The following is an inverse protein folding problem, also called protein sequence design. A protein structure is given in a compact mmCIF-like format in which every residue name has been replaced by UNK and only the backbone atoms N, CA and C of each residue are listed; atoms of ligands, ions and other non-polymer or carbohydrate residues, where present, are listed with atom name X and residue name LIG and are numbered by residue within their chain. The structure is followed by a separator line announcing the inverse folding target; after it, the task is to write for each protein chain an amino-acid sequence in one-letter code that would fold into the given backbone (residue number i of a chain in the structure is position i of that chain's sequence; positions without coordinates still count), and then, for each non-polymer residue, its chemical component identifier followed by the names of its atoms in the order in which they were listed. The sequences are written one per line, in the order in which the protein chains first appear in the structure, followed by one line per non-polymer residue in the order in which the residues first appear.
data_IF_922932063850
#
_entry.id   IF_922932063850
#
_cell.length_a   1.000
_cell.length_b   1.000
_cell.length_c   1.000
_cell.angle_alpha   90.00
_cell.angle_beta   90.00
_cell.angle_gamma   90.00
#
_symmetry.space_group_name_H-M   'P 1'
#
loop_
_entity.id
_entity.type
_entity.pdbx_description
1 polymer ?
#
# COMPACT_ATOMS: atom_id res chain seq x y z
N UNK A 1 5.08 6.92 -16.99
CA UNK A 1 4.97 6.18 -15.14
C UNK A 1 4.90 6.65 -14.82
N UNK A 2 4.05 6.37 -13.82
CA UNK A 2 3.47 6.90 -12.38
C UNK A 2 4.55 6.09 -10.88
N UNK A 3 4.42 7.16 -9.98
CA UNK A 3 5.59 6.21 -8.64
C UNK A 3 4.60 5.45 -8.09
N UNK A 4 4.79 4.96 -7.10
CA UNK A 4 3.93 4.85 -6.33
C UNK A 4 4.21 3.87 -5.08
N UNK A 5 3.91 4.82 -4.19
CA UNK A 5 4.63 4.25 -2.58
C UNK A 5 4.14 3.16 -2.08
N UNK A 6 4.39 2.60 -1.15
CA UNK A 6 3.52 1.61 -0.28
C UNK A 6 4.26 1.12 1.26
N UNK A 7 3.34 1.11 1.94
CA UNK A 7 3.87 0.15 3.36
C UNK A 7 3.40 -1.32 3.36
N UNK A 8 4.01 -2.09 3.50
CA UNK A 8 3.27 -3.27 3.30
C UNK A 8 3.27 -4.34 4.48
N UNK A 9 2.58 -5.42 4.81
CA UNK A 9 2.57 -6.05 6.39
C UNK A 9 1.77 -7.44 6.20
N UNK A 10 1.58 -8.49 7.00
CA UNK A 10 0.64 -9.32 7.14
C UNK A 10 -0.95 -8.55 7.21
N UNK A 11 -1.22 -9.62 6.42
CA UNK A 11 -3.19 -9.06 5.88
C UNK A 11 -3.69 -8.66 7.42
N UNK A 12 -3.72 -9.95 8.40
CA UNK A 12 -3.89 -9.39 9.53
C UNK A 12 -4.05 -8.49 10.72
N UNK A 13 -2.44 -7.97 10.27
CA UNK A 13 -1.66 -6.59 10.66
C UNK A 13 -2.55 -5.37 10.65
N UNK A 14 -2.47 -5.51 9.13
CA UNK A 14 -2.86 -3.94 8.65
C UNK A 14 -4.77 -4.11 8.49
N UNK A 15 -5.54 -5.28 8.53
CA UNK A 15 -7.08 -5.54 8.60
C UNK A 15 -7.75 -5.47 10.23
N UNK A 16 -6.66 -6.33 11.08
CA UNK A 16 -7.62 -6.55 12.53
C UNK A 16 -6.86 -6.17 13.25
N UNK A 17 -5.32 -5.99 13.49
CA UNK A 17 -4.53 -5.63 14.55
C UNK A 17 -4.63 -4.14 14.74
N UNK A 18 -4.72 -3.51 13.68
CA UNK A 18 -4.59 -2.10 13.15
C UNK A 18 -5.39 -1.38 13.40
N UNK A 19 -6.33 -0.25 13.47
CA UNK A 19 -7.39 0.29 13.53
C UNK A 19 -7.00 1.49 11.88
N UNK A 20 -6.65 0.40 11.28
CA UNK A 20 -6.38 1.32 9.53
C UNK A 20 -7.74 1.60 8.91
N UNK A 21 -8.44 0.77 9.11
CA UNK A 21 -10.41 1.60 8.27
C UNK A 21 -10.22 2.50 8.58
N UNK A 22 -10.39 2.80 9.97
CA UNK A 22 -10.67 4.53 10.34
C UNK A 22 -9.99 5.46 9.88
N UNK A 23 -8.62 5.29 9.73
CA UNK A 23 -7.67 6.17 9.24
C UNK A 23 -7.77 6.69 7.58
N UNK A 24 -8.09 4.96 6.79
CA UNK A 24 -8.44 5.06 5.24
C UNK A 24 -9.94 6.27 4.97
N UNK A 25 -10.98 5.50 5.94
CA UNK A 25 -12.10 6.70 5.57
C UNK A 25 -12.51 7.44 5.88
N UNK A 26 -11.31 8.18 7.06
CA UNK A 26 -11.61 9.84 7.41
C UNK A 26 -10.78 10.52 6.60
N UNK A 27 -9.73 9.71 5.79
CA UNK A 27 -8.96 10.41 4.70
C UNK A 27 -9.89 10.58 3.08
N UNK A 28 -10.61 9.06 2.85
CA UNK A 28 -11.47 9.27 1.80
C UNK A 28 -12.85 10.49 1.90
N UNK A 29 -13.16 10.50 3.49
CA UNK A 29 -14.13 11.43 3.49
C UNK A 29 -13.08 12.86 3.37
N UNK A 30 -12.38 13.41 3.65
CA UNK A 30 -11.52 14.57 3.40
C UNK A 30 -11.13 15.10 2.18
N UNK A 31 -10.55 14.01 1.56
CA UNK A 31 -11.19 13.68 0.08
C UNK A 31 -11.96 14.10 -0.63
N UNK A 32 -13.11 13.57 -0.34
CA UNK A 32 -14.71 14.10 -1.08
C UNK A 32 -15.47 15.43 -0.80
N UNK A 33 -14.63 15.60 0.87
CA UNK A 33 -14.80 16.97 0.95
C UNK A 33 -14.42 18.09 0.72
N UNK A 34 -12.63 18.11 0.02
CA UNK A 34 -11.81 18.66 -0.50
C UNK A 34 -11.79 18.80 -2.21
N UNK A 35 -12.44 18.14 -2.57
CA UNK A 35 -12.56 17.76 -4.28
C UNK A 35 -11.47 16.85 -4.62
N UNK A 36 -11.03 16.29 -3.68
CA UNK A 36 -9.56 15.73 -4.17
C UNK A 36 -9.97 14.25 -4.84
N UNK A 37 -9.16 14.09 -5.76
CA UNK A 37 -8.93 12.55 -6.58
C UNK A 37 -8.52 11.69 -5.70
N UNK A 38 -8.86 10.23 -5.31
CA UNK A 38 -8.39 9.62 -4.20
C UNK A 38 -7.30 8.85 -5.13
N UNK A 39 -5.87 8.65 -4.33
CA UNK A 39 -4.94 8.26 -4.93
C UNK A 39 -3.75 7.55 -3.59
N UNK A 40 -4.84 6.90 -3.04
CA UNK A 40 -4.63 5.68 -2.26
C UNK A 40 -5.23 4.51 -2.19
N UNK A 41 -5.00 3.36 -2.16
CA UNK A 41 -5.77 2.01 -1.76
C UNK A 41 -5.16 1.24 -0.82
N UNK A 42 -6.10 0.55 0.10
CA UNK A 42 -5.29 -0.75 0.44
C UNK A 42 -5.90 -1.97 -0.14
N UNK A 43 -4.56 -2.98 -0.53
CA UNK A 43 -4.43 -4.02 -1.47
C UNK A 43 -4.07 -4.84 -1.11
N UNK A 44 -5.21 -6.18 -0.70
CA UNK A 44 -4.72 -7.45 -0.41
C UNK A 44 -4.08 -8.24 -1.80
N UNK A 45 -3.18 -9.55 -0.79
CA UNK A 45 -2.15 -10.11 -1.48
C UNK A 45 -1.92 -9.17 -2.84
N UNK A 46 -0.92 -8.15 -3.07
CA UNK A 46 -0.78 -7.19 -3.80
C UNK A 46 -0.03 -8.42 -5.05
N UNK A 47 -0.12 -7.81 -6.13
CA UNK A 47 0.38 -8.99 -7.33
C UNK A 47 1.82 -8.02 -7.32
N UNK A 48 2.10 -6.94 -7.50
CA UNK A 48 3.34 -6.39 -7.41
C UNK A 48 4.39 -7.08 -6.47
N UNK A 49 3.79 -7.59 -5.44
CA UNK A 49 5.48 -7.59 -4.78
C UNK A 49 5.84 -9.36 -5.13
N UNK A 50 5.40 -10.40 -6.17
CA UNK A 50 5.57 -10.83 -6.74
C UNK A 50 6.82 -10.25 -7.97
N UNK A 51 6.97 -9.15 -8.26
CA UNK A 51 8.10 -8.47 -9.14
C UNK A 51 9.12 -9.15 -8.95
N UNK A 52 9.90 -9.24 -9.59
CA UNK A 52 11.04 -9.62 -9.30
C UNK A 52 12.60 -8.54 -8.30
N UNK A 53 12.33 -7.46 -8.63
CA UNK A 53 12.72 -6.47 -7.52
C UNK A 53 11.74 -5.86 -6.45
N UNK A 54 11.14 -6.83 -6.07
CA UNK A 54 10.73 -6.94 -4.76
C UNK A 54 10.85 -8.34 -3.71
N UNK A 55 11.40 -9.21 -4.76
CA UNK A 55 11.51 -10.36 -3.92
C UNK A 55 11.95 -10.88 -2.42
N UNK A 56 13.18 -9.74 -2.34
CA UNK A 56 14.23 -9.73 -0.95
C UNK A 56 12.78 -9.03 0.15
N UNK A 57 12.55 -8.05 -0.51
CA UNK A 57 11.25 -7.57 0.35
C UNK A 57 10.16 -8.06 0.72
N UNK A 58 9.55 -8.72 -0.17
CA UNK A 58 8.50 -10.00 0.01
C UNK A 58 8.72 -11.06 0.95
N UNK A 59 9.67 -11.72 1.00
CA UNK A 59 11.04 -12.03 2.02
C UNK A 59 10.86 -12.28 3.36
N UNK A 60 10.75 -10.85 3.65
CA UNK A 60 10.69 -10.04 5.09
C UNK A 60 9.08 -10.09 5.81
N UNK A 61 8.58 -10.46 4.71
CA UNK A 61 6.48 -9.91 5.31
C UNK A 61 6.00 -11.00 5.11
N UNK A 62 4.74 -11.41 6.59
CA UNK A 62 4.56 -12.64 6.76
C UNK A 62 3.23 -12.51 6.07
N UNK A 63 3.30 -13.91 5.51
CA UNK A 63 1.93 -13.93 4.73
C UNK A 63 0.82 -14.16 5.02
N UNK A 64 -0.53 -14.36 4.39
CA UNK A 64 -0.95 -13.49 3.73
C UNK A 64 -0.05 -11.97 3.33
N UNK A 65 0.26 -11.53 2.67
CA UNK A 65 0.50 -9.98 2.87
C UNK A 65 -0.95 -9.31 2.46
N UNK A 66 -0.30 -7.47 2.57
CA UNK A 66 -1.49 -6.82 2.50
C UNK A 66 -1.00 -5.43 2.42
N UNK A 67 -0.92 -4.57 1.33
CA UNK A 67 -0.13 -2.98 1.54
C UNK A 67 -1.30 -1.88 1.55
N UNK A 68 -0.78 -0.90 1.98
CA UNK A 68 -1.31 0.36 1.77
C UNK A 68 -0.58 0.86 0.59
N UNK A 69 -1.01 1.48 -0.59
CA UNK A 69 -0.65 2.22 -2.07
C UNK A 69 -1.36 3.26 -1.76
N UNK A 70 -0.20 4.23 -2.64
CA UNK A 70 -0.66 5.52 -3.23
C UNK A 70 0.88 6.67 -3.57
N UNK A 71 0.38 7.63 -4.41
CA UNK A 71 1.29 8.21 -4.86
C UNK A 71 1.10 9.49 -4.38
N UNK A 72 0.98 9.80 -2.69
CA UNK A 72 1.74 10.51 -2.34
C UNK A 72 2.59 9.84 -1.15
N UNK A 73 4.34 10.22 -1.47
CA UNK A 73 5.26 9.44 -0.05
C UNK A 73 4.78 10.19 0.83
N UNK A 74 4.30 11.33 1.37
CA UNK A 74 4.16 11.66 2.31
C UNK A 74 3.01 11.05 3.15
N UNK A 75 2.24 10.36 2.78
CA UNK A 75 1.25 9.60 3.48
C UNK A 75 1.80 8.44 3.50
N UNK A 76 2.44 7.73 2.70
CA UNK A 76 3.69 6.64 3.06
C UNK A 76 4.14 6.17 4.26
N UNK A 77 4.74 8.06 4.20
CA UNK A 77 5.93 8.15 5.35
C UNK A 77 5.35 7.95 6.88
N UNK A 78 3.73 8.97 6.82
CA UNK A 78 3.54 8.81 7.84
C UNK A 78 2.65 7.60 8.34
N UNK A 79 2.17 6.37 7.62
CA UNK A 79 1.75 5.07 7.62
C UNK A 79 3.01 4.21 8.20
N UNK A 80 4.19 4.62 7.82
CA UNK A 80 5.01 4.20 8.24
C UNK A 80 5.84 3.88 9.70
N UNK A 81 5.94 5.41 9.91
CA UNK A 81 5.46 6.37 11.40
C UNK A 81 4.42 5.17 12.27
N UNK A 82 3.48 5.72 12.06
CA UNK A 82 2.29 5.09 12.57
C UNK A 82 2.44 3.99 13.24
N UNK A 83 2.74 2.56 11.95
CA UNK A 83 2.33 1.19 12.06
C UNK A 83 3.85 0.77 12.62
N UNK A 84 5.02 1.15 12.28
CA UNK A 84 6.62 0.50 12.86
C UNK A 84 6.54 -0.55 12.58
N UNK A 85 6.40 -1.80 11.99
CA UNK A 85 6.80 -2.78 12.28
C UNK A 85 5.84 -3.35 10.41
N UNK A 86 5.94 -2.07 9.43
CA UNK A 86 5.81 -2.32 8.17
C UNK A 86 6.70 -2.33 7.54
N UNK A 87 7.16 -3.26 6.12
CA UNK A 87 7.82 -2.71 4.84
C UNK A 87 7.67 -1.56 4.54
N UNK A 88 8.54 -0.97 3.74
CA UNK A 88 8.56 0.36 2.90
C UNK A 88 9.21 0.24 1.66
N UNK A 89 8.56 0.67 0.18
CA UNK A 89 9.28 0.32 -0.68
C UNK A 89 8.16 1.69 -1.70
N UNK A 90 9.16 2.00 -2.95
CA UNK A 90 8.01 2.36 -4.26
C UNK A 90 8.88 1.33 -4.98
N UNK A 91 7.61 1.53 -6.35
CA UNK A 91 8.02 0.85 -7.30
C UNK A 91 7.12 2.07 -8.77
N UNK A 92 8.26 1.82 -10.32
CA UNK A 92 7.01 2.37 -11.35
C UNK A 92 5.86 1.44 -11.86
N UNK A 93 5.08 2.24 -12.09
CA UNK A 93 3.99 1.12 -12.88
C UNK A 93 3.42 2.46 -14.20
N UNK A 94 2.62 1.67 -14.84
CA UNK A 94 2.79 -0.11 -15.61
C UNK A 94 4.60 -0.02 -15.98
N UNK A 95 4.56 -1.29 -15.97
CA UNK A 95 5.87 -1.54 -16.25
C UNK A 95 5.75 -3.05 -16.71
N UNK A 96 7.13 -3.67 -17.22
CA UNK A 96 6.86 -5.12 -17.84
C UNK A 96 6.76 -5.88 -16.53
N UNK A 97 6.96 -5.76 -15.41
CA UNK A 97 7.22 -6.44 -14.49
C UNK A 97 6.08 -6.36 -13.38
N UNK A 98 5.41 -5.35 -13.47
CA UNK A 98 4.43 -4.58 -12.98
C UNK A 98 3.49 -3.71 -13.63
N UNK A 99 2.26 -4.85 -14.32
CA UNK A 99 1.24 -4.19 -15.18
C UNK A 99 0.75 -3.55 -14.68
N UNK A 100 0.07 -3.88 -13.58
CA UNK A 100 -1.17 -3.04 -12.81
C UNK A 100 -0.55 -3.13 -11.38
N UNK A 101 -0.59 -1.47 -10.99
CA UNK A 101 -0.14 -1.35 -9.57
C UNK A 101 -0.82 -1.75 -8.24
N UNK A 102 -2.38 -2.15 -8.84
CA UNK A 102 -3.16 -2.41 -8.00
C UNK A 102 -3.73 -3.55 -7.75
N UNK A 103 -3.53 -4.53 -8.66
CA UNK A 103 -3.91 -5.83 -9.21
C UNK A 103 -3.66 -6.36 -7.50
N UNK A 104 -4.81 -6.99 -7.35
CA UNK A 104 -5.47 -7.76 -6.03
C UNK A 104 -6.03 -7.02 -5.65
N UNK A 105 -6.47 -5.73 -5.45
CA UNK A 105 -7.56 -4.81 -4.94
C UNK A 105 -9.19 -5.46 -4.97
N UNK A 106 -9.94 -6.06 -4.35
CA UNK A 106 -11.02 -6.38 -3.84
C UNK A 106 -11.64 -5.70 -3.36
#
# INVERSE_FOLDING_TARGET
MTTYHFVAASERFLTVEEPLEEVLRERQRNYAETGKTIDFWLVKQPAFLSSPELAELKATIPQPAAAVVSTDPTFITFLKLRLEYVAVGAFEAPSAGIPDALAGAV
#
